data_IF_470081628567
#
_entry.id   IF_470081628567
#
_cell.length_a   1.000
_cell.length_b   1.000
_cell.length_c   1.000
_cell.angle_alpha   90.00
_cell.angle_beta   90.00
_cell.angle_gamma   90.00
#
_symmetry.space_group_name_H-M   'P 1'
#
loop_
_entity.id
_entity.type
_entity.pdbx_description
1 polymer ?
#
# COMPACT_ATOMS: atom_id res chain seq x y z
N UNK A 1 7.18 13.80 -0.15
CA UNK A 1 7.23 12.75 -1.00
C UNK A 1 8.23 12.43 -0.62
N UNK A 2 8.00 10.88 -0.84
CA UNK A 2 9.71 9.76 -0.32
C UNK A 2 9.42 9.24 -1.89
N UNK A 3 10.35 8.72 -2.47
CA UNK A 3 10.75 8.17 -3.92
C UNK A 3 11.69 7.45 -4.68
N UNK A 4 11.50 6.30 -4.65
CA UNK A 4 12.93 5.45 -5.01
C UNK A 4 13.61 6.02 -6.34
N UNK A 5 14.66 5.84 -6.29
CA UNK A 5 15.93 6.71 -7.41
C UNK A 5 15.76 5.85 -8.64
N UNK A 6 15.21 4.51 -8.51
CA UNK A 6 14.93 3.74 -9.67
C UNK A 6 12.70 3.70 -9.74
N UNK A 7 12.25 4.79 -9.50
CA UNK A 7 11.15 5.35 -10.02
C UNK A 7 10.85 6.00 -11.22
N UNK A 8 10.88 5.47 -12.74
CA UNK A 8 10.59 6.35 -13.90
C UNK A 8 9.15 6.81 -14.11
N UNK A 9 9.45 8.20 -13.93
CA UNK A 9 8.19 9.02 -14.38
C UNK A 9 7.80 9.17 -15.31
N UNK A 10 6.25 8.77 -16.25
CA UNK A 10 5.88 9.01 -17.28
C UNK A 10 4.74 10.38 -17.33
N UNK A 11 4.47 10.75 -16.27
CA UNK A 11 3.77 12.09 -15.69
C UNK A 11 4.35 12.65 -14.93
N UNK A 12 4.16 14.19 -14.72
CA UNK A 12 4.79 14.86 -13.54
C UNK A 12 4.24 14.61 -12.30
N UNK A 13 4.92 14.03 -11.41
CA UNK A 13 4.39 13.67 -9.64
C UNK A 13 4.32 14.71 -9.37
N UNK A 14 4.11 16.41 -9.54
CA UNK A 14 3.73 17.29 -8.82
C UNK A 14 2.24 17.14 -8.69
N UNK A 15 1.46 16.68 -9.80
CA UNK A 15 0.75 16.71 -9.74
C UNK A 15 -0.44 15.70 -8.86
N UNK A 16 0.44 14.80 -7.69
CA UNK A 16 0.13 14.10 -7.26
C UNK A 16 -0.61 14.97 -5.60
N UNK A 17 -0.12 15.76 -5.68
CA UNK A 17 -0.26 16.85 -4.24
C UNK A 17 -1.90 17.38 -4.80
N UNK A 18 -2.02 17.35 -6.00
CA UNK A 18 -3.78 18.36 -6.32
C UNK A 18 -4.62 17.08 -6.40
N UNK A 19 -3.93 15.55 -6.37
CA UNK A 19 -5.30 14.51 -5.59
C UNK A 19 -6.10 14.91 -4.79
N UNK A 20 -7.39 14.34 -4.95
CA UNK A 20 -8.32 14.68 -3.64
C UNK A 20 -8.01 13.70 -2.90
N UNK A 21 -7.95 13.20 -2.53
CA UNK A 21 -7.13 11.78 -1.86
C UNK A 21 -5.71 12.45 -0.71
N UNK A 22 -5.47 12.67 -1.17
CA UNK A 22 -4.17 13.52 -1.17
C UNK A 22 -4.69 15.08 -0.13
N UNK A 23 -5.21 15.78 -0.75
CA UNK A 23 -5.72 16.99 -0.06
C UNK A 23 -6.18 16.71 0.97
N UNK A 24 -7.74 15.99 0.74
CA UNK A 24 -8.04 15.04 2.11
C UNK A 24 -7.25 14.80 3.03
N UNK A 25 -6.60 13.81 2.82
CA UNK A 25 -6.07 12.73 3.92
C UNK A 25 -4.53 13.37 4.26
N UNK A 26 -3.60 13.85 3.76
CA UNK A 26 -2.13 14.32 3.45
C UNK A 26 -1.39 13.21 3.13
N UNK A 27 -2.16 12.16 2.71
CA UNK A 27 -1.10 10.80 2.17
C UNK A 27 -1.81 10.20 0.61
N UNK A 28 -0.67 9.42 0.38
CA UNK A 28 -1.14 9.18 -0.79
C UNK A 28 -0.39 7.43 -1.03
N UNK A 29 -0.77 6.40 -1.02
CA UNK A 29 -0.17 4.98 -1.04
C UNK A 29 -0.85 4.68 -2.09
N UNK A 30 0.26 3.73 -2.87
CA UNK A 30 0.21 2.89 -3.64
C UNK A 30 0.23 1.23 -3.51
N UNK A 31 -0.76 0.76 -4.00
CA UNK A 31 -0.77 -1.10 -3.76
C UNK A 31 0.33 -1.68 -4.34
N UNK A 32 1.16 -2.65 -3.82
CA UNK A 32 2.27 -3.46 -3.86
C UNK A 32 1.27 -4.84 -4.84
N UNK A 33 1.88 -5.49 -5.50
CA UNK A 33 2.06 -6.78 -5.70
C UNK A 33 1.20 -7.96 -5.27
N UNK A 34 0.28 -8.48 -5.88
CA UNK A 34 -0.28 -9.40 -5.26
C UNK A 34 0.70 -11.25 -4.80
N UNK A 35 2.13 -10.84 -3.89
CA UNK A 35 2.51 -11.84 -4.35
C UNK A 35 2.99 -12.93 -3.00
N UNK A 36 3.23 -13.78 -3.15
CA UNK A 36 3.23 -15.09 -1.69
C UNK A 36 2.86 -14.57 -0.59
N UNK A 37 2.21 -14.91 0.22
CA UNK A 37 2.05 -14.52 1.94
C UNK A 37 3.27 -15.31 2.49
N UNK A 38 3.31 -15.90 2.06
CA UNK A 38 4.62 -17.10 2.44
C UNK A 38 5.93 -16.28 2.83
N UNK A 39 6.36 -15.03 2.54
CA UNK A 39 7.92 -14.59 2.47
C UNK A 39 7.78 -14.35 4.01
N UNK A 40 8.69 -14.93 4.67
CA UNK A 40 8.90 -14.92 6.20
C UNK A 40 8.91 -13.38 6.54
N UNK A 41 9.25 -12.22 6.11
CA UNK A 41 9.81 -10.71 6.32
C UNK A 41 8.24 -10.26 5.71
N UNK A 42 6.93 -10.89 5.57
CA UNK A 42 6.06 -10.77 4.98
C UNK A 42 5.28 -10.30 6.00
N UNK A 43 4.17 -8.78 5.82
CA UNK A 43 3.29 -8.60 6.99
C UNK A 43 2.13 -10.20 7.09
N UNK A 44 1.98 -10.36 5.79
CA UNK A 44 0.33 -11.36 5.36
C UNK A 44 1.80 -13.03 6.20
N UNK A 45 2.98 -13.07 6.08
CA UNK A 45 2.85 -14.04 6.45
C UNK A 45 2.57 -14.97 7.85
N UNK A 46 2.37 -16.13 7.51
CA UNK A 46 2.28 -17.46 8.82
C UNK A 46 3.18 -17.84 9.43
N UNK A 47 3.85 -17.47 10.83
CA UNK A 47 5.22 -18.17 11.34
C UNK A 47 4.42 -19.59 11.39
N UNK A 48 5.21 -20.76 11.25
CA UNK A 48 4.86 -21.91 11.25
C UNK A 48 4.73 -22.47 13.21
N UNK A 49 4.87 -21.17 14.17
CA UNK A 49 4.57 -21.48 15.70
C UNK A 49 3.14 -20.94 15.39
N UNK A 50 2.75 -20.45 14.67
CA UNK A 50 0.84 -20.15 14.84
C UNK A 50 0.59 -19.76 13.27
N UNK A 51 0.10 -21.16 13.00
CA UNK A 51 -0.18 -21.28 11.35
C UNK A 51 -1.65 -20.39 11.17
N UNK A 52 -2.12 -20.35 12.29
CA UNK A 52 -3.48 -19.20 11.77
C UNK A 52 -3.31 -18.01 12.44
N UNK A 53 -2.32 -17.51 12.67
CA UNK A 53 -2.41 -16.20 12.81
C UNK A 53 -1.56 -15.40 12.19
N UNK A 54 -1.33 -14.01 11.25
CA UNK A 54 -0.66 -13.82 10.39
C UNK A 54 0.30 -12.88 11.31
N UNK A 55 1.87 -12.21 10.97
CA UNK A 55 2.28 -11.57 11.56
C UNK A 55 1.81 -10.09 11.33
N UNK A 56 0.96 -9.83 10.76
CA UNK A 56 0.33 -8.16 11.18
C UNK A 56 -0.37 -8.05 11.71
N UNK A 57 -1.27 -9.52 12.05
CA UNK A 57 -2.60 -9.80 13.15
C UNK A 57 -1.84 -9.85 14.27
N UNK A 58 -1.04 -10.55 14.94
CA UNK A 58 -0.34 -10.65 16.30
C UNK A 58 0.27 -9.30 16.47
N UNK A 59 1.00 -8.79 15.51
CA UNK A 59 1.80 -7.28 16.32
C UNK A 59 1.12 -6.25 16.36
N UNK A 60 -0.30 -6.58 15.86
CA UNK A 60 -1.53 -5.47 15.52
C UNK A 60 -2.40 -5.37 17.08
N UNK A 61 -2.75 -6.75 17.39
CA UNK A 61 -3.33 -7.33 18.68
C UNK A 61 -2.37 -7.14 19.86
N UNK A 62 -0.80 -6.57 19.75
CA UNK A 62 0.30 -6.22 20.90
C UNK A 62 0.47 -4.91 21.38
N UNK A 63 -0.06 -3.73 19.78
CA UNK A 63 0.45 -2.86 19.63
C UNK A 63 -0.09 -1.85 20.55
N UNK A 64 0.38 -1.68 21.57
CA UNK A 64 0.29 -0.15 22.42
C UNK A 64 0.22 1.20 22.20
N UNK A 65 -0.64 1.90 21.87
CA UNK A 65 -0.14 3.12 21.14
C UNK A 65 -1.28 4.20 22.34
N UNK A 66 -1.45 4.26 23.39
CA UNK A 66 -2.27 4.83 24.48
C UNK A 66 -1.42 6.12 24.63
N UNK A 67 -0.11 5.92 24.55
CA UNK A 67 1.11 7.13 24.31
C UNK A 67 0.49 8.13 23.78
N UNK A 68 -0.03 7.91 22.52
CA UNK A 68 0.05 9.25 21.16
C UNK A 68 -1.46 9.50 21.37
N UNK A 69 -2.61 8.45 22.15
CA UNK A 69 -4.15 9.17 22.23
C UNK A 69 -4.47 10.71 22.62
N UNK A 70 -3.98 11.34 22.96
CA UNK A 70 -3.91 12.79 23.27
C UNK A 70 -3.51 13.76 21.57
N UNK A 71 -2.74 13.29 20.60
CA UNK A 71 -2.39 14.21 19.19
C UNK A 71 -3.88 13.74 18.85
N UNK A 72 -3.79 14.63 18.18
CA UNK A 72 -5.57 14.82 17.02
C UNK A 72 -4.92 13.58 15.99
N UNK A 73 -6.48 13.36 15.64
CA UNK A 73 -5.87 12.47 14.01
C UNK A 73 -7.25 13.33 13.31
N UNK A 74 -7.06 12.82 12.02
CA UNK A 74 -8.12 12.99 10.94
C UNK A 74 -9.57 11.96 11.40
N UNK A 75 -10.80 12.15 11.27
CA UNK A 75 -11.59 11.22 12.30
C UNK A 75 -12.32 10.59 10.94
N UNK A 76 -12.16 9.26 11.35
CA UNK A 76 -11.91 8.02 10.43
C UNK A 76 -13.52 7.71 10.73
N UNK A 77 -14.47 7.40 9.41
CA UNK A 77 -15.32 6.74 9.89
C UNK A 77 -15.21 4.85 10.39
N UNK A 78 -16.19 4.26 11.19
CA UNK A 78 -15.58 3.09 11.63
C UNK A 78 -15.95 2.58 10.58
N UNK A 79 -15.42 1.31 10.09
CA UNK A 79 -15.57 0.34 8.91
C UNK A 79 -17.46 -0.29 9.51
N UNK A 80 -18.23 -0.63 8.68
CA UNK A 80 -19.66 -0.97 8.16
C UNK A 80 -19.49 -2.00 8.91
N UNK A 81 -20.46 -2.52 10.25
CA UNK A 81 -20.68 -3.78 10.55
C UNK A 81 -20.72 -4.97 9.92
N UNK A 82 -21.10 -5.01 8.53
CA UNK A 82 -21.04 -6.42 8.27
C UNK A 82 -19.35 -6.53 8.01
N UNK A 83 -18.80 -5.63 7.77
CA UNK A 83 -17.40 -5.94 7.31
C UNK A 83 -16.58 -6.91 8.96
N UNK A 84 -16.85 -6.05 9.72
CA UNK A 84 -16.38 -6.14 10.97
C UNK A 84 -16.84 -7.66 11.37
N UNK A 85 -18.24 -7.74 10.78
CA UNK A 85 -18.79 -9.59 11.52
C UNK A 85 -17.95 -10.40 10.19
N UNK A 86 -17.81 -10.04 9.53
CA UNK A 86 -16.86 -10.89 8.21
C UNK A 86 -15.53 -11.20 8.36
N UNK A 87 -14.94 -10.45 9.62
CA UNK A 87 -13.74 -10.77 9.70
C UNK A 87 -13.40 -12.04 10.64
N UNK A 88 -12.37 -12.32 9.89
CA UNK A 88 -11.97 -13.74 10.50
C UNK A 88 -10.70 -13.86 11.36
N UNK A 89 -10.09 -12.94 11.38
CA UNK A 89 -9.16 -12.50 12.60
C UNK A 89 -9.62 -13.37 13.82
N UNK A 90 -8.55 -14.13 14.51
CA UNK A 90 -8.68 -14.92 15.61
C UNK A 90 -7.97 -13.99 16.98
N UNK A 91 -7.55 -12.86 16.45
CA UNK A 91 -6.62 -12.04 17.58
C UNK A 91 -8.07 -10.41 17.91
N UNK A 92 -7.67 -10.36 18.91
CA UNK A 92 -8.49 -8.77 19.59
C UNK A 92 -7.75 -7.62 19.01
N UNK A 93 -8.12 -7.03 18.51
CA UNK A 93 -7.57 -5.01 17.74
C UNK A 93 -8.33 -4.57 18.95
N UNK A 94 -7.42 -3.73 19.40
CA UNK A 94 -7.54 -2.86 20.35
C UNK A 94 -7.32 -1.31 19.96
N UNK A 95 -7.84 -1.15 18.26
CA UNK A 95 -8.37 0.25 18.18
C UNK A 95 -8.91 -0.13 16.69
N UNK A 96 -10.09 0.72 16.43
CA UNK A 96 -10.73 0.52 15.52
C UNK A 96 -10.32 0.43 14.03
N UNK A 97 -10.63 -1.09 13.18
CA UNK A 97 -9.94 -1.49 12.01
C UNK A 97 -10.31 -0.27 11.39
N UNK A 98 -9.47 0.28 9.79
CA UNK A 98 -10.81 0.72 8.71
C UNK A 98 -11.15 -0.65 8.01
N UNK A 99 -11.72 -0.33 7.12
CA UNK A 99 -12.64 -0.66 6.04
C UNK A 99 -11.33 -1.21 4.81
N UNK A 100 -10.65 -0.09 4.66
CA UNK A 100 -9.59 -0.80 4.27
C UNK A 100 -8.51 -1.64 4.57
N UNK A 101 -8.26 -1.78 5.56
CA UNK A 101 -7.38 -3.12 6.35
C UNK A 101 -8.01 -3.83 6.52
N UNK A 102 -9.66 -4.17 6.82
CA UNK A 102 -10.14 -5.42 6.37
C UNK A 102 -10.47 -6.12 5.65
N UNK A 103 -10.75 -5.24 4.14
CA UNK A 103 -10.40 -5.26 2.72
C UNK A 103 -9.38 -6.32 2.35
N UNK A 104 -8.16 -5.35 2.81
CA UNK A 104 -6.87 -5.57 1.71
C UNK A 104 -6.47 -7.22 1.97
N UNK A 105 -5.68 -7.09 0.35
CA UNK A 105 -5.33 -8.53 0.30
C UNK A 105 -4.11 -9.15 1.46
N UNK A 106 -3.63 -7.99 2.26
CA UNK A 106 -2.62 -8.03 2.89
C UNK A 106 -3.41 -9.41 4.96
N UNK A 107 -4.87 -8.35 4.70
CA UNK A 107 -5.44 -9.29 6.19
C UNK A 107 -6.31 -10.20 5.72
N UNK A 108 -6.42 -10.48 4.30
CA UNK A 108 -6.75 -11.84 3.97
C UNK A 108 -6.02 -13.03 3.62
N UNK A 109 -4.78 -12.35 4.03
CA UNK A 109 -3.35 -13.87 3.87
C UNK A 109 -3.47 -13.72 2.04
N UNK A 110 -3.53 -13.20 1.29
CA UNK A 110 -3.18 -13.44 0.18
C UNK A 110 -1.55 -12.36 -0.64
N UNK A 111 -1.04 -11.94 0.25
CA UNK A 111 -0.20 -10.78 0.29
C UNK A 111 0.46 -11.14 1.40
N UNK A 112 2.05 -10.66 1.19
CA UNK A 112 2.88 -10.30 2.15
C UNK A 112 3.05 -8.66 2.06
N UNK A 113 2.94 -7.84 1.60
CA UNK A 113 2.89 -6.62 1.26
C UNK A 113 1.67 -5.91 0.71
N UNK A 114 1.72 -4.54 1.37
CA UNK A 114 0.08 -3.99 1.00
C UNK A 114 0.78 -2.57 0.15
N UNK A 115 2.15 -1.73 0.37
CA UNK A 115 2.54 -0.67 0.50
C UNK A 115 3.52 -0.99 -1.11
N UNK A 116 3.35 -0.06 -1.88
CA UNK A 116 4.42 -0.05 -3.13
C UNK A 116 5.33 1.10 -2.78
N UNK A 117 6.88 0.20 -2.26
CA UNK A 117 8.17 1.44 -2.20
C UNK A 117 8.35 2.70 -3.05
N UNK A 118 8.02 2.15 -3.93
CA UNK A 118 8.59 3.78 -5.18
C UNK A 118 8.11 4.98 -4.86
N UNK A 119 6.90 5.42 -4.64
CA UNK A 119 6.24 6.83 -4.40
C UNK A 119 5.39 6.48 -3.30
N UNK A 120 5.65 7.27 -2.29
CA UNK A 120 4.84 7.60 -0.94
C UNK A 120 4.46 9.00 -0.78
N UNK A 121 3.46 9.79 -0.83
CA UNK A 121 2.77 11.20 -0.12
C UNK A 121 2.59 11.07 0.93
N UNK A 122 3.20 12.24 2.06
CA UNK A 122 3.13 11.79 3.88
C UNK A 122 3.14 13.61 3.85
N UNK A 123 2.09 14.11 4.15
CA UNK A 123 1.73 15.29 5.16
C UNK A 123 1.66 14.92 6.84
N UNK A 124 3.34 15.11 6.99
CA UNK A 124 3.35 15.24 9.08
C UNK A 124 2.62 15.94 9.50
N UNK A 125 1.91 17.11 8.76
CA UNK A 125 1.19 18.28 9.57
C UNK A 125 -0.17 17.58 9.72
N UNK A 126 -0.76 17.46 8.94
CA UNK A 126 -1.86 16.35 8.70
C UNK A 126 -2.14 15.09 9.41
N UNK A 127 -0.93 14.39 9.56
CA UNK A 127 -0.53 13.37 10.13
C UNK A 127 0.04 13.36 11.37
N UNK A 128 -0.15 13.79 12.18
CA UNK A 128 0.69 14.28 13.50
C UNK A 128 0.25 13.20 14.37
N UNK A 129 -0.64 12.33 14.74
CA UNK A 129 -0.36 11.32 15.57
C UNK A 129 -0.09 10.00 14.83
N UNK A 130 -0.30 10.07 13.89
CA UNK A 130 0.58 8.58 12.65
C UNK A 130 2.17 8.82 12.15
N UNK A 131 2.22 9.86 12.22
CA UNK A 131 3.82 10.30 12.46
C UNK A 131 4.68 10.23 13.71
N UNK A 132 3.86 10.36 14.88
CA UNK A 132 4.69 9.83 16.07
C UNK A 132 4.83 9.05 16.47
N UNK A 133 3.41 8.12 16.23
CA UNK A 133 3.93 6.54 15.91
C UNK A 133 4.86 5.99 15.36
N UNK A 134 4.93 6.41 13.55
CA UNK A 134 5.88 6.18 12.74
C UNK A 134 7.63 6.31 13.57
N UNK A 135 7.32 7.70 13.84
CA UNK A 135 8.63 7.83 14.82
C UNK A 135 9.24 7.36 15.49
N UNK A 136 8.21 6.22 16.39
CA UNK A 136 8.42 5.32 17.33
C UNK A 136 8.96 4.21 17.01
N UNK A 137 8.32 3.96 15.56
CA UNK A 137 9.09 2.16 15.16
C UNK A 137 10.34 2.42 14.57
N UNK A 138 10.80 3.97 13.81
CA UNK A 138 11.75 3.89 13.49
C UNK A 138 13.21 4.35 14.60
N UNK A 139 12.69 4.82 16.01
CA UNK A 139 13.93 5.08 17.10
C UNK A 139 13.55 3.78 17.77
N UNK A 140 13.01 3.17 17.79
CA UNK A 140 12.64 1.67 18.61
C UNK A 140 12.23 2.05 20.19
N UNK A 141 10.97 2.95 19.76
CA UNK A 141 11.26 3.22 21.36
C UNK A 141 9.58 3.30 21.57
N UNK A 142 9.19 2.85 22.72
CA UNK A 142 7.37 2.16 23.08
C UNK A 142 6.78 1.57 22.05
N UNK A 143 6.63 1.54 20.84
CA UNK A 143 6.13 1.00 19.92
C UNK A 143 7.27 0.17 18.75
N UNK A 144 6.83 -1.33 19.12
CA UNK A 144 7.71 -2.19 18.58
C UNK A 144 7.86 -1.49 17.16
N UNK A 145 8.79 -1.84 15.80
CA UNK A 145 9.05 -1.92 14.34
C UNK A 145 8.04 -3.19 14.27
N UNK A 146 7.23 -2.65 13.38
CA UNK A 146 6.00 -3.84 12.65
C UNK A 146 6.93 -4.80 11.77
N UNK A 147 6.88 -6.22 11.58
CA UNK A 147 7.52 -7.31 10.76
C UNK A 147 7.48 -6.79 9.78
N UNK A 148 7.84 -6.00 8.92
CA UNK A 148 7.58 -6.04 7.72
C UNK A 148 9.31 -5.89 6.55
N UNK A 149 9.30 -6.27 5.81
CA UNK A 149 10.61 -6.29 4.95
C UNK A 149 10.53 -4.74 4.12
N UNK A 150 11.91 -3.84 4.88
CA UNK A 150 11.87 -2.71 4.55
C UNK A 150 11.06 -1.61 5.52
N UNK A 151 10.82 -0.90 4.64
CA UNK A 151 10.05 0.57 5.98
C UNK A 151 8.92 1.01 5.27
N UNK A 152 8.10 0.63 4.15
CA UNK A 152 7.04 0.82 2.89
C UNK A 152 5.91 0.85 3.46
N UNK A 153 5.75 -0.13 4.76
CA UNK A 153 4.80 -0.83 5.54
C UNK A 153 4.74 0.23 6.61
N UNK A 154 5.03 0.60 7.10
CA UNK A 154 5.62 1.37 8.34
C UNK A 154 4.61 2.65 8.50
N UNK A 155 4.47 3.26 7.51
CA UNK A 155 3.79 4.43 7.27
C UNK A 155 1.99 4.34 7.42
N UNK A 156 1.86 2.67 6.49
CA UNK A 156 0.71 2.50 6.48
C UNK A 156 0.12 1.69 7.78
N UNK A 157 0.73 1.11 8.57
CA UNK A 157 0.46 0.57 9.44
C UNK A 157 0.30 1.63 11.32
N UNK A 158 1.22 2.75 10.78
CA UNK A 158 1.18 3.85 11.87
C UNK A 158 0.18 4.60 11.37
N UNK A 159 -0.83 4.48 10.26
CA UNK A 159 -2.28 5.18 10.12
C UNK A 159 -3.21 4.40 10.49
N UNK A 160 -2.91 2.80 10.70
CA UNK A 160 -4.15 2.12 11.38
C UNK A 160 -4.24 2.25 12.98
N UNK A 161 -2.90 2.14 13.66
CA UNK A 161 -2.47 2.74 14.69
C UNK A 161 -2.97 3.70 15.25
N UNK A 162 -2.96 4.98 14.34
CA UNK A 162 -3.29 6.16 14.88
C UNK A 162 -4.64 6.18 14.19
N UNK A 163 -5.40 5.58 14.04
CA UNK A 163 -6.98 5.02 13.55
C UNK A 163 -7.32 6.80 12.78
N UNK A 164 -6.37 6.96 11.87
CA UNK A 164 -6.16 8.10 11.04
C UNK A 164 -6.88 7.55 9.88
N UNK A 165 -7.92 8.64 8.93
CA UNK A 165 -7.66 8.97 7.34
C UNK A 165 -6.46 8.89 6.98
N UNK A 166 -6.90 7.93 5.83
CA UNK A 166 -5.50 7.73 4.71
C UNK A 166 -5.93 7.40 3.34
N UNK A 167 -5.45 7.41 2.35
CA UNK A 167 -5.70 6.88 1.09
C UNK A 167 -4.66 6.41 0.17
N UNK A 168 -5.38 5.03 -0.29
CA UNK A 168 -4.75 4.73 -1.97
C UNK A 168 -4.98 4.92 -2.73
N UNK A 169 -4.26 4.57 -3.83
CA UNK A 169 -4.84 4.35 -5.34
C UNK A 169 -5.63 3.74 -5.79
N UNK A 170 -6.76 4.25 -6.60
CA UNK A 170 -7.41 3.33 -6.71
C UNK A 170 -7.34 2.27 -7.72
N UNK A 171 -5.86 2.21 -8.42
CA UNK A 171 -5.51 1.27 -9.01
C UNK A 171 -4.84 0.11 -8.07
N UNK A 172 -5.05 -1.14 -8.46
CA UNK A 172 -4.32 -2.18 -8.40
C UNK A 172 -2.62 -2.17 -9.07
N UNK A 173 -1.67 -2.66 -8.56
CA UNK A 173 -0.50 -2.62 -9.31
C UNK A 173 -0.41 -3.32 -10.91
N UNK A 174 -0.60 -2.89 -12.11
CA UNK A 174 -0.05 -3.46 -12.93
C UNK A 174 2.07 -4.17 -13.21
N UNK A 175 1.99 -3.96 -14.63
CA UNK A 175 2.95 -4.82 -15.10
C UNK A 175 3.42 -3.73 -16.02
N UNK A 176 4.56 -3.53 -16.23
CA UNK A 176 5.28 -3.11 -17.44
C UNK A 176 6.30 -4.10 -18.11
N UNK A 177 6.34 -4.50 -19.38
CA UNK A 177 7.39 -5.32 -19.76
C UNK A 177 7.45 -5.99 -21.50
N UNK A 178 8.44 -6.77 -21.71
CA UNK A 178 8.91 -6.54 -23.39
C UNK A 178 8.14 -7.92 -23.10
N UNK A 179 7.78 -9.27 -22.24
CA UNK A 179 7.17 -10.59 -22.47
C UNK A 179 6.00 -10.43 -22.22
N UNK A 180 5.19 -10.56 -23.37
CA UNK A 180 3.64 -10.11 -24.05
C UNK A 180 2.91 -11.81 -24.09
N UNK A 181 2.25 -12.50 -23.56
CA UNK A 181 1.43 -13.19 -23.75
C UNK A 181 -0.12 -12.49 -23.99
N UNK A 182 -0.72 -13.02 -25.40
CA UNK A 182 -2.17 -12.64 -25.55
C UNK A 182 -3.03 -14.18 -25.31
N UNK A 183 -3.80 -13.89 -24.49
CA UNK A 183 -4.59 -15.31 -24.40
C UNK A 183 -6.24 -14.87 -24.73
N UNK A 184 -6.44 -13.66 -25.45
CA UNK A 184 -7.72 -13.38 -25.43
C UNK A 184 -8.14 -11.94 -24.49
N UNK A 185 -9.40 -11.35 -25.17
CA UNK A 185 -9.34 -10.10 -23.85
C UNK A 185 -9.58 -10.64 -22.54
N UNK A 186 -8.76 -9.71 -21.66
CA UNK A 186 -8.94 -9.78 -20.38
C UNK A 186 -7.70 -11.47 -20.29
N UNK A 187 -7.28 -11.80 -20.98
CA UNK A 187 -6.54 -13.08 -20.66
C UNK A 187 -5.02 -12.87 -20.48
N UNK A 188 -4.46 -11.65 -21.42
CA UNK A 188 -2.90 -11.50 -21.84
C UNK A 188 -2.18 -10.91 -20.76
N UNK A 189 -1.01 -11.52 -20.53
CA UNK A 189 0.02 -11.67 -19.34
C UNK A 189 0.86 -10.69 -19.63
N UNK A 190 1.48 -9.95 -18.77
CA UNK A 190 2.56 -8.84 -18.83
C UNK A 190 3.55 -9.25 -18.21
N UNK A 191 4.51 -9.71 -18.12
CA UNK A 191 5.85 -10.36 -17.39
C UNK A 191 7.10 -8.99 -17.21
N UNK A 192 6.80 -8.17 -16.03
CA UNK A 192 7.71 -7.05 -15.80
C UNK A 192 8.13 -6.47 -14.51
N UNK A 193 8.15 -5.42 -14.63
CA UNK A 193 8.37 -4.14 -13.75
C UNK A 193 6.77 -3.81 -13.01
N UNK A 194 7.02 -3.59 -11.66
CA UNK A 194 5.51 -2.96 -11.36
C UNK A 194 5.22 -1.76 -12.32
N UNK A 195 4.38 -1.19 -12.07
CA UNK A 195 3.55 -0.07 -13.48
C UNK A 195 2.45 0.53 -12.45
N UNK A 196 2.58 1.67 -12.25
CA UNK A 196 1.19 2.83 -11.41
C UNK A 196 0.58 3.36 -12.70
N UNK A 197 -0.30 3.90 -12.64
CA UNK A 197 -1.19 5.18 -13.12
C UNK A 197 -1.70 5.95 -12.39
N UNK A 198 -2.09 7.01 -12.44
CA UNK A 198 -2.59 8.22 -11.78
C UNK A 198 -3.52 7.67 -10.95
N UNK A 199 -3.38 8.03 -9.77
CA UNK A 199 -4.32 7.13 -8.53
C UNK A 199 -5.53 7.84 -8.51
N UNK A 200 -5.94 8.28 -9.04
CA UNK A 200 -7.69 8.35 -9.06
C UNK A 200 -8.51 8.35 -10.53
N UNK A 201 -9.45 7.78 -10.08
CA UNK A 201 -10.53 7.75 -10.97
C UNK A 201 -11.24 8.70 -11.44
N UNK A 202 -11.05 10.00 -12.18
CA UNK A 202 -12.30 10.78 -12.89
C UNK A 202 -13.61 10.07 -13.25
N UNK A 203 -14.57 11.27 -12.69
CA UNK A 203 -15.96 10.26 -12.96
C UNK A 203 -15.93 10.59 -14.87
N UNK A 204 -16.37 9.50 -15.32
CA UNK A 204 -16.45 9.11 -16.85
C UNK A 204 -15.02 8.31 -17.31
N UNK A 205 -14.18 8.30 -16.65
CA UNK A 205 -12.87 7.59 -17.10
C UNK A 205 -13.14 6.26 -16.84
N UNK A 206 -13.25 5.54 -17.92
CA UNK A 206 -13.32 3.49 -17.56
C UNK A 206 -11.53 3.47 -17.43
N UNK A 207 -11.11 1.99 -16.58
CA UNK A 207 -10.07 2.07 -16.40
C UNK A 207 -9.06 1.61 -17.68
N UNK A 208 -9.69 1.79 -18.74
CA UNK A 208 -8.68 1.42 -19.64
C UNK A 208 -8.08 2.61 -20.53
N UNK A 209 -8.91 3.68 -19.65
CA UNK A 209 -8.21 5.38 -20.19
C UNK A 209 -7.27 5.49 -19.02
N UNK A 210 -6.78 5.13 -17.91
CA UNK A 210 -5.88 5.32 -16.61
C UNK A 210 -4.23 5.57 -17.61
N UNK A 211 -3.98 6.73 -17.22
CA UNK A 211 -2.54 7.00 -17.82
C UNK A 211 -1.53 6.41 -16.85
N UNK A 212 -0.34 5.54 -17.61
CA UNK A 212 0.85 5.27 -16.88
C UNK A 212 1.42 6.46 -16.41
N UNK A 213 1.38 6.16 -14.53
CA UNK A 213 2.00 7.12 -14.21
C UNK A 213 3.43 7.13 -13.68
N UNK A 214 4.22 6.20 -13.44
CA UNK A 214 5.59 5.24 -13.05
C UNK A 214 5.53 4.02 -13.00
N UNK A 215 6.70 3.59 -13.12
CA UNK A 215 7.76 2.22 -12.76
C UNK A 215 8.28 2.12 -12.30
N UNK A 216 8.48 1.10 -11.51
CA UNK A 216 9.83 1.05 -10.62
C UNK A 216 10.44 0.08 -11.73
N UNK A 217 11.68 0.72 -12.27
CA UNK A 217 12.92 -0.88 -12.78
C UNK A 217 14.13 -0.46 -12.54
N UNK A 218 14.56 -1.15 -12.95
CA UNK A 218 16.39 -1.07 -13.10
C UNK A 218 16.21 -1.57 -14.41
N UNK A 219 15.05 -1.50 -15.50
CA UNK A 219 14.95 -1.95 -16.65
C UNK A 219 15.61 -1.02 -17.79
N UNK A 220 15.54 0.46 -17.41
CA UNK A 220 15.99 1.29 -18.22
C UNK A 220 17.30 1.59 -18.74
N UNK A 221 17.90 0.72 -17.57
CA UNK A 221 19.09 1.05 -17.82
C UNK A 221 19.97 -0.50 -19.11
N UNK A 222 18.86 -1.01 -19.53
CA UNK A 222 18.73 -2.20 -20.25
C UNK A 222 18.28 -1.94 -21.55
N UNK A 223 16.90 -1.26 -21.21
CA UNK A 223 15.81 -1.04 -22.37
C UNK A 223 16.12 -0.69 -23.73
N UNK A 224 15.58 -0.92 -24.82
CA UNK A 224 16.43 -1.16 -26.02
C UNK A 224 14.76 -0.77 -26.87
N UNK A 225 14.35 0.59 -26.80
CA UNK A 225 12.92 1.23 -27.12
C UNK A 225 12.94 0.62 -29.06
N UNK A 226 14.00 0.55 -29.69
CA UNK A 226 14.11 0.15 -30.90
C UNK A 226 13.48 -1.83 -31.60
N UNK A 227 13.72 -1.84 -30.30
CA UNK A 227 14.03 -3.84 -30.36
C UNK A 227 13.36 -4.63 -29.40
N UNK A 228 12.65 -3.81 -28.62
CA UNK A 228 11.96 -4.09 -27.49
C UNK A 228 11.10 -3.09 -27.48
N UNK A 229 9.99 -3.70 -27.69
CA UNK A 229 8.47 -2.97 -27.57
C UNK A 229 7.84 -2.85 -26.09
N UNK A 230 7.72 -2.23 -25.32
CA UNK A 230 7.13 -2.24 -23.78
C UNK A 230 5.51 -2.17 -24.09
N UNK A 231 4.99 -3.17 -23.06
CA UNK A 231 3.60 -3.36 -22.64
C UNK A 231 3.61 -3.29 -21.57
N UNK A 232 2.36 -2.87 -21.01
CA UNK A 232 1.71 -2.34 -19.90
C UNK A 232 0.30 -3.20 -19.77
N UNK A 233 0.31 -3.45 -18.27
CA UNK A 233 -1.48 -3.89 -18.23
C UNK A 233 -2.37 -2.67 -17.98
N UNK A 234 -3.39 -2.35 -18.92
CA UNK A 234 -4.46 -1.08 -18.44
C UNK A 234 -4.49 -1.47 -16.81
N UNK A 235 -5.42 -0.03 -16.30
CA UNK A 235 -5.52 -0.52 -14.85
C UNK A 235 -7.13 -1.54 -14.79
#
# INVERSE_FOLDING_TARGET
MLMDADALLFQSPALLWETKKYQTTGTLFFNDRIAEANFSEGLGYRPANRPNIMAIEDYMSKADVNLFCYIPTLSRPSAPSALLAADKSTVMLHFRPSADLLKSHLLNGRSGHRVDSSILLWNKKRQPRATAILASFVSLNDVPRPPSYGDKELFFVACELAETQYAFSDFATGSAGWDFRNYGANKSIVCGSAAHHFPELSDGIFTQEARLLYMNSHYIMKYKPKELPMYYSPA
#
